data_IF_236680077344
#
_entry.id   IF_236680077344
#
_cell.length_a   1.000
_cell.length_b   1.000
_cell.length_c   1.000
_cell.angle_alpha   90.00
_cell.angle_beta   90.00
_cell.angle_gamma   90.00
#
_symmetry.space_group_name_H-M   'P 1'
#
loop_
_entity.id
_entity.type
_entity.pdbx_description
1 polymer ?
#
# COMPACT_ATOMS: atom_id res chain seq x y z
N UNK A 1 41.81 23.22 2.69
CA UNK A 1 40.97 22.34 3.13
C UNK A 1 39.87 22.35 3.82
N UNK A 2 38.54 23.05 2.89
CA UNK A 2 37.54 23.71 3.77
C UNK A 2 36.52 22.39 4.30
N UNK A 3 36.52 22.83 5.87
CA UNK A 3 35.41 21.78 6.43
C UNK A 3 33.88 21.86 6.08
N UNK A 4 33.20 20.40 5.68
CA UNK A 4 32.22 20.21 5.31
C UNK A 4 31.20 20.97 6.16
N UNK A 5 30.10 21.84 5.66
CA UNK A 5 29.53 22.25 6.46
C UNK A 5 28.20 21.00 6.92
N UNK A 6 27.94 20.80 8.19
CA UNK A 6 26.80 20.15 8.79
C UNK A 6 25.44 20.74 8.36
N UNK A 7 24.53 20.31 7.58
CA UNK A 7 23.56 20.24 7.88
C UNK A 7 22.32 19.62 9.10
N UNK A 8 21.69 20.47 10.18
CA UNK A 8 20.79 19.48 10.83
C UNK A 8 19.55 19.47 10.41
N UNK A 9 19.50 17.97 10.07
CA UNK A 9 17.88 17.45 10.17
C UNK A 9 17.06 17.52 11.40
N UNK A 10 16.08 18.56 11.57
CA UNK A 10 15.19 18.90 12.25
C UNK A 10 13.81 17.89 11.79
N UNK A 11 13.60 16.52 12.17
CA UNK A 11 12.40 15.92 11.73
C UNK A 11 11.35 15.88 13.06
N UNK A 12 10.05 16.65 12.63
CA UNK A 12 9.17 16.14 13.85
C UNK A 12 8.63 14.96 13.92
N UNK A 13 8.39 14.35 14.79
CA UNK A 13 8.43 12.86 14.75
C UNK A 13 7.00 12.94 15.69
N UNK A 14 5.61 12.34 15.57
CA UNK A 14 4.86 12.24 16.34
C UNK A 14 5.22 11.01 17.75
N UNK A 15 4.94 11.64 18.71
CA UNK A 15 5.00 10.94 20.30
C UNK A 15 4.09 10.15 20.16
N UNK A 16 4.74 8.23 20.01
CA UNK A 16 3.67 7.30 20.84
C UNK A 16 2.79 7.79 21.73
N UNK A 17 1.91 8.02 21.66
CA UNK A 17 0.46 7.84 22.51
C UNK A 17 0.35 6.46 23.46
N UNK A 18 1.06 6.92 24.23
CA UNK A 18 1.03 5.82 25.57
C UNK A 18 -0.59 5.40 26.23
N UNK A 19 -1.30 5.70 25.60
CA UNK A 19 -2.53 5.45 25.58
C UNK A 19 -3.52 4.09 25.68
N UNK A 20 -3.36 3.27 27.09
CA UNK A 20 -3.75 2.51 27.07
C UNK A 20 -5.76 1.78 26.66
N UNK A 21 -6.04 1.68 25.36
CA UNK A 21 -7.37 1.94 25.25
C UNK A 21 -8.50 1.31 26.18
N UNK A 22 -9.72 1.81 26.52
CA UNK A 22 -10.68 1.59 26.92
C UNK A 22 -11.41 1.44 26.25
N UNK A 23 -11.80 -0.47 26.13
CA UNK A 23 -12.55 -1.34 25.40
C UNK A 23 -12.52 -1.36 24.39
N UNK A 24 -12.06 -0.52 23.30
CA UNK A 24 -11.90 -0.72 21.46
C UNK A 24 -10.23 -0.13 21.67
N UNK A 25 -9.90 -1.16 20.72
CA UNK A 25 -8.45 -0.94 20.51
C UNK A 25 -7.98 0.35 19.30
N UNK A 26 -7.99 1.39 20.12
CA UNK A 26 -7.95 2.81 18.83
C UNK A 26 -6.35 3.36 19.30
N UNK A 27 -5.84 2.83 20.66
CA UNK A 27 -4.76 3.23 20.76
C UNK A 27 -3.54 4.15 19.47
N UNK A 28 -3.40 2.95 18.33
CA UNK A 28 -2.56 3.53 17.41
C UNK A 28 -3.33 4.25 16.54
N UNK A 29 -4.35 5.13 16.39
CA UNK A 29 -4.70 6.32 15.72
C UNK A 29 -4.60 7.58 16.21
N UNK A 30 -3.79 8.50 15.41
CA UNK A 30 -3.68 9.75 15.64
C UNK A 30 -4.62 10.62 16.27
N UNK A 31 -4.46 10.90 17.66
CA UNK A 31 -5.39 11.94 18.13
C UNK A 31 -5.19 13.94 17.97
N UNK A 32 -6.32 13.74 17.52
CA UNK A 32 -6.38 15.64 17.26
C UNK A 32 -7.30 16.17 18.47
N UNK A 33 -6.51 17.05 19.24
CA UNK A 33 -7.18 17.16 20.20
C UNK A 33 -7.77 19.00 20.20
N UNK A 34 -9.62 18.52 20.02
CA UNK A 34 -10.26 19.76 19.99
C UNK A 34 -10.46 20.55 20.80
N UNK A 35 -10.22 21.60 22.04
CA UNK A 35 -10.69 21.85 23.07
C UNK A 35 -11.56 23.12 22.95
N UNK A 36 -12.91 22.92 23.27
CA UNK A 36 -13.94 23.82 23.17
C UNK A 36 -14.24 24.33 24.53
N UNK A 37 -13.20 25.89 24.44
CA UNK A 37 -13.21 26.77 25.21
C UNK A 37 -14.80 27.66 25.23
N UNK A 38 -14.58 28.74 26.36
CA UNK A 38 -15.44 29.48 26.23
C UNK A 38 -15.35 30.73 25.79
N UNK A 39 -14.96 31.59 25.11
CA UNK A 39 -15.06 32.73 23.81
C UNK A 39 -15.56 33.67 24.36
N UNK A 40 -14.92 35.26 24.08
CA UNK A 40 -16.18 36.54 24.02
C UNK A 40 -16.87 36.71 25.59
N UNK A 41 -17.99 37.43 24.98
CA UNK A 41 -18.91 37.31 26.36
C UNK A 41 -19.28 36.33 26.96
N UNK A 42 -19.41 35.38 26.41
CA UNK A 42 -19.42 34.20 27.21
C UNK A 42 -18.44 33.70 28.16
N UNK A 43 -17.63 34.32 28.39
CA UNK A 43 -16.15 34.10 29.04
C UNK A 43 -16.21 35.25 29.87
N UNK A 44 -17.29 36.13 30.61
CA UNK A 44 -17.71 36.69 31.37
C UNK A 44 -18.79 36.28 32.24
N UNK A 45 -18.72 36.43 33.32
CA UNK A 45 -19.40 36.08 34.23
C UNK A 45 -20.94 36.91 34.49
N UNK A 46 -21.94 36.22 34.28
CA UNK A 46 -23.49 37.03 34.23
C UNK A 46 -23.90 37.89 35.24
N UNK A 47 -23.47 37.23 36.35
CA UNK A 47 -23.52 37.96 37.66
C UNK A 47 -22.51 39.09 37.91
N UNK A 48 -21.08 38.82 37.91
CA UNK A 48 -20.78 39.85 38.72
C UNK A 48 -19.83 41.14 36.99
N UNK A 49 -19.40 39.97 36.05
CA UNK A 49 -18.73 40.59 35.04
C UNK A 49 -17.43 40.30 34.66
N UNK A 50 -16.58 39.67 35.88
CA UNK A 50 -15.55 39.09 35.78
C UNK A 50 -15.22 38.09 35.20
N UNK A 51 -14.14 38.02 34.68
CA UNK A 51 -13.58 37.10 33.20
C UNK A 51 -13.35 35.23 34.11
N UNK A 52 -14.12 34.27 33.59
CA UNK A 52 -14.42 33.29 34.51
C UNK A 52 -13.24 32.43 33.56
N UNK A 53 -12.30 31.74 34.67
CA UNK A 53 -11.27 31.09 34.76
C UNK A 53 -11.52 29.25 34.67
N UNK A 54 -10.81 28.50 33.73
CA UNK A 54 -11.16 27.41 33.45
C UNK A 54 -10.82 26.43 34.77
N UNK A 55 -11.48 25.87 35.62
CA UNK A 55 -11.83 24.85 36.80
C UNK A 55 -11.09 23.37 36.73
N UNK A 56 -11.81 22.97 34.99
CA UNK A 56 -11.81 21.98 35.30
C UNK A 56 -11.97 20.97 33.87
N UNK A 57 -11.86 19.81 33.09
CA UNK A 57 -12.06 19.41 32.06
C UNK A 57 -13.81 18.48 32.58
N UNK A 58 -14.80 19.01 32.36
CA UNK A 58 -16.15 18.48 32.36
C UNK A 58 -16.01 17.14 31.61
N UNK A 59 -15.94 17.16 30.41
CA UNK A 59 -15.95 15.59 30.03
C UNK A 59 -14.87 15.36 28.90
N UNK A 60 -14.37 14.39 28.30
CA UNK A 60 -13.84 13.92 27.44
C UNK A 60 -14.86 13.16 26.48
N UNK A 61 -14.71 13.36 25.34
CA UNK A 61 -15.24 12.64 24.48
C UNK A 61 -14.58 12.20 23.11
N UNK A 62 -14.61 11.08 22.48
CA UNK A 62 -13.59 10.52 21.51
C UNK A 62 -13.90 10.21 20.67
N UNK A 63 -14.06 10.84 18.96
CA UNK A 63 -14.72 10.78 17.71
C UNK A 63 -14.29 10.25 17.02
N UNK A 64 -14.24 9.04 16.19
CA UNK A 64 -13.09 8.52 15.32
C UNK A 64 -13.72 9.58 14.07
N UNK A 65 -12.87 9.85 13.48
CA UNK A 65 -13.12 10.77 11.86
C UNK A 65 -12.86 9.53 10.61
N UNK A 66 -13.55 9.72 10.07
CA UNK A 66 -12.76 9.07 8.47
C UNK A 66 -12.84 10.00 7.62
N UNK A 67 -11.05 9.65 7.43
CA UNK A 67 -11.11 10.72 5.98
C UNK A 67 -10.72 10.03 4.38
N UNK A 68 -11.31 9.74 3.68
CA UNK A 68 -11.81 9.02 2.89
C UNK A 68 -10.23 9.21 1.76
N UNK A 69 -9.73 8.15 1.05
CA UNK A 69 -8.58 8.45 0.20
C UNK A 69 -8.44 9.03 -0.67
N UNK A 70 -7.61 9.84 -1.31
CA UNK A 70 -7.54 10.73 -2.22
C UNK A 70 -6.20 10.01 -3.10
N UNK A 71 -6.89 10.17 -4.90
CA UNK A 71 -5.66 10.14 -5.74
C UNK A 71 -5.21 11.63 -6.38
N UNK A 72 -3.95 11.53 -6.52
CA UNK A 72 -3.32 12.25 -7.49
C UNK A 72 -2.72 12.31 -8.91
N UNK A 73 -2.33 12.58 -9.36
CA UNK A 73 -1.54 12.49 -10.47
C UNK A 73 -0.13 13.55 -10.31
N UNK A 74 1.31 12.64 -10.07
CA UNK A 74 2.21 13.02 -9.81
C UNK A 74 3.06 13.33 -11.39
N UNK A 75 3.50 14.52 -11.72
CA UNK A 75 3.96 14.91 -13.58
C UNK A 75 4.98 15.10 -13.11
N UNK A 76 5.69 14.42 -13.70
CA UNK A 76 7.40 14.36 -14.16
C UNK A 76 8.05 15.08 -15.14
N UNK A 77 8.03 16.43 -15.17
CA UNK A 77 8.84 17.26 -15.91
C UNK A 77 10.25 16.79 -16.08
N UNK A 78 10.89 16.93 -17.21
CA UNK A 78 12.13 16.15 -17.50
C UNK A 78 13.01 16.97 -18.64
N UNK A 79 13.74 17.47 -18.28
CA UNK A 79 14.98 18.84 -18.90
C UNK A 79 15.85 18.06 -19.96
N UNK A 80 16.10 18.07 -21.47
CA UNK A 80 17.29 17.64 -21.50
C UNK A 80 18.15 18.68 -21.92
N UNK A 81 19.19 19.05 -21.80
CA UNK A 81 20.69 19.83 -21.57
C UNK A 81 21.39 19.50 -22.37
N UNK A 82 21.57 20.63 -23.75
CA UNK A 82 22.55 20.31 -25.05
C UNK A 82 23.71 21.53 -24.41
N UNK A 83 25.21 20.77 -24.32
CA UNK A 83 26.33 21.43 -24.56
C UNK A 83 26.69 22.78 -25.85
N UNK A 84 25.81 23.39 -26.15
CA UNK A 84 26.30 24.33 -27.62
C UNK A 84 27.84 24.70 -27.57
N UNK A 85 28.74 24.98 -26.60
CA UNK A 85 30.10 24.83 -26.66
C UNK A 85 30.84 23.38 -27.62
N UNK A 86 30.05 22.48 -27.21
CA UNK A 86 30.96 21.32 -27.82
C UNK A 86 30.23 21.23 -28.67
N UNK A 87 29.28 21.59 -29.53
CA UNK A 87 28.29 21.49 -30.39
C UNK A 87 29.18 22.25 -31.29
N UNK A 88 29.79 23.67 -31.36
CA UNK A 88 30.25 24.32 -32.27
C UNK A 88 31.81 23.96 -32.54
N UNK A 89 32.61 22.94 -31.64
CA UNK A 89 33.89 23.01 -31.54
C UNK A 89 34.53 21.30 -32.52
N UNK A 90 33.24 20.38 -32.43
CA UNK A 90 33.11 19.26 -32.81
C UNK A 90 32.16 18.66 -33.70
N UNK A 91 31.23 19.24 -34.20
CA UNK A 91 29.80 19.30 -34.69
C UNK A 91 29.10 18.20 -33.90
N UNK A 92 29.30 17.93 -32.51
CA UNK A 92 28.58 16.95 -31.83
C UNK A 92 27.76 17.59 -30.83
N UNK A 93 26.39 17.45 -30.34
CA UNK A 93 25.71 18.51 -29.17
C UNK A 93 25.96 17.27 -28.16
N UNK A 94 26.71 17.27 -26.97
CA UNK A 94 26.71 16.30 -26.11
C UNK A 94 25.35 16.83 -24.96
N UNK A 95 24.78 16.10 -24.87
CA UNK A 95 23.51 16.12 -24.39
C UNK A 95 23.10 15.33 -22.86
N UNK A 96 22.85 15.77 -22.53
CA UNK A 96 22.57 15.35 -20.34
C UNK A 96 21.22 15.48 -20.31
N UNK A 97 20.70 14.42 -19.43
CA UNK A 97 19.27 14.84 -18.73
C UNK A 97 19.45 13.62 -17.35
N UNK A 98 18.68 14.57 -16.72
CA UNK A 98 18.54 13.59 -15.22
C UNK A 98 18.08 12.39 -15.33
N UNK A 99 17.95 11.25 -14.26
CA UNK A 99 17.24 10.58 -14.53
C UNK A 99 15.80 10.63 -14.11
N UNK A 100 15.09 9.57 -14.86
CA UNK A 100 13.39 9.32 -14.69
C UNK A 100 13.22 8.68 -13.43
N UNK A 101 12.36 8.66 -12.30
CA UNK A 101 11.42 8.30 -11.63
C UNK A 101 10.95 6.92 -12.02
N UNK A 102 11.90 5.40 -11.59
CA UNK A 102 11.62 3.84 -11.58
C UNK A 102 10.21 3.68 -10.83
N UNK A 103 9.85 3.43 -11.62
CA UNK A 103 8.72 2.91 -11.04
C UNK A 103 8.78 1.05 -11.78
N UNK A 104 7.52 0.19 -10.84
CA UNK A 104 7.79 -0.93 -11.14
C UNK A 104 7.19 -1.68 -12.73
N UNK A 105 6.59 -0.72 -12.88
CA UNK A 105 6.29 -1.02 -14.49
C UNK A 105 6.52 0.44 -15.78
N UNK A 106 7.49 0.16 -16.08
CA UNK A 106 7.88 1.05 -17.44
C UNK A 106 7.27 1.52 -18.07
N UNK A 107 6.72 3.04 -18.53
CA UNK A 107 6.13 3.76 -19.17
C UNK A 107 4.76 3.13 -18.54
N UNK A 108 3.93 3.10 -17.31
CA UNK A 108 2.87 2.90 -17.05
C UNK A 108 2.62 4.45 -16.18
N UNK A 109 0.87 4.27 -15.95
CA UNK A 109 0.42 5.64 -15.65
C UNK A 109 0.46 4.82 -13.95
N UNK A 110 0.55 3.71 -13.82
CA UNK A 110 0.50 3.31 -12.25
C UNK A 110 1.57 3.36 -11.26
N UNK A 111 1.23 4.48 -10.27
CA UNK A 111 2.41 4.22 -9.41
C UNK A 111 2.58 3.08 -8.85
N UNK A 112 3.81 2.74 -8.37
CA UNK A 112 4.01 1.49 -7.14
C UNK A 112 2.61 0.78 -5.69
N UNK A 113 1.98 2.55 -5.37
CA UNK A 113 1.68 2.73 -4.28
C UNK A 113 0.21 2.30 -4.46
N UNK A 114 -0.31 2.62 -5.76
CA UNK A 114 -1.77 2.24 -6.26
C UNK A 114 -1.68 0.78 -6.86
N UNK A 115 -0.63 0.45 -7.45
CA UNK A 115 -0.61 -1.39 -7.71
C UNK A 115 -0.89 -2.26 -6.62
N UNK A 116 0.35 -1.85 -4.90
CA UNK A 116 -0.31 -1.96 -3.89
C UNK A 116 -1.42 -2.14 -3.17
N UNK A 117 -2.32 -0.91 -3.36
CA UNK A 117 -3.32 -0.74 -3.28
C UNK A 117 -4.61 -1.57 -4.34
N UNK A 118 -4.33 -1.72 -5.52
CA UNK A 118 -5.08 -2.81 -6.03
C UNK A 118 -4.65 -4.14 -5.93
N UNK A 119 -4.06 -4.60 -5.27
CA UNK A 119 -3.75 -5.88 -4.93
C UNK A 119 -4.12 -6.07 -3.63
N UNK A 120 -4.01 -5.22 -2.25
CA UNK A 120 -4.58 -5.57 -1.24
C UNK A 120 -5.95 -5.34 -1.24
N UNK A 121 -6.50 -4.63 -1.53
CA UNK A 121 -8.27 -4.25 -1.88
C UNK A 121 -8.67 -5.80 -2.87
N UNK A 122 -7.60 -6.51 -3.94
CA UNK A 122 -8.29 -7.80 -4.67
C UNK A 122 -8.01 -9.23 -3.60
N UNK A 123 -6.78 -9.26 -3.05
CA UNK A 123 -6.37 -10.64 -2.40
C UNK A 123 -6.72 -10.19 -0.50
N UNK A 124 -6.90 -9.36 -0.34
CA UNK A 124 -6.32 -9.07 1.47
C UNK A 124 -8.14 -8.82 1.89
N UNK A 125 -9.06 -7.83 0.63
CA UNK A 125 -10.15 -7.39 0.89
C UNK A 125 -11.06 -8.25 -0.01
N UNK A 126 -10.71 -9.56 -0.59
CA UNK A 126 -11.59 -10.33 -1.34
C UNK A 126 -12.64 -9.11 -2.31
N UNK A 127 -11.77 -8.02 -2.53
CA UNK A 127 -12.48 -6.83 -3.61
C UNK A 127 -12.36 -7.34 -5.05
N UNK A 128 -13.47 -7.86 -5.84
CA UNK A 128 -13.29 -8.43 -7.54
C UNK A 128 -13.25 -6.63 -8.23
N UNK A 129 -12.17 -7.23 -9.75
CA UNK A 129 -11.89 -6.02 -10.10
C UNK A 129 -12.83 -5.49 -10.60
N UNK A 130 -13.91 -5.79 -11.12
CA UNK A 130 -15.54 -4.70 -11.31
C UNK A 130 -15.62 -3.67 -10.48
N UNK A 131 -16.11 -4.40 -9.18
CA UNK A 131 -15.93 -3.57 -8.07
C UNK A 131 -14.67 -2.54 -7.68
N UNK A 132 -13.42 -2.63 -7.89
CA UNK A 132 -12.55 -1.74 -7.78
C UNK A 132 -12.11 -0.67 -8.83
N UNK A 133 -12.75 -1.05 -10.16
CA UNK A 133 -13.43 0.00 -11.30
C UNK A 133 -14.43 1.15 -11.03
N UNK A 134 -15.29 0.26 -10.47
CA UNK A 134 -16.39 1.55 -10.20
C UNK A 134 -15.98 2.21 -8.35
N UNK A 135 -14.81 1.71 -7.77
CA UNK A 135 -14.33 2.37 -6.76
C UNK A 135 -13.48 3.40 -7.16
N UNK A 136 -12.85 3.44 -7.76
CA UNK A 136 -11.65 4.24 -8.40
C UNK A 136 -12.24 5.43 -9.08
N UNK A 137 -13.26 5.22 -10.03
CA UNK A 137 -14.47 5.70 -10.53
C UNK A 137 -15.25 6.83 -9.66
N UNK A 138 -15.39 6.45 -8.60
CA UNK A 138 -16.09 7.20 -7.14
C UNK A 138 -15.13 8.08 -6.87
N UNK A 139 -13.73 8.07 -6.95
CA UNK A 139 -12.54 8.54 -6.58
C UNK A 139 -12.42 9.88 -8.06
N UNK A 140 -12.74 9.77 -8.70
CA UNK A 140 -12.50 10.32 -9.87
C UNK A 140 -11.32 9.57 -10.91
N UNK A 141 -10.95 8.64 -11.26
CA UNK A 141 -10.54 8.01 -11.92
C UNK A 141 -10.89 6.39 -12.48
N UNK A 142 -11.74 6.92 -14.14
CA UNK A 142 -11.69 5.94 -14.47
C UNK A 142 -11.07 4.65 -15.07
N UNK A 143 -11.07 4.03 -14.12
CA UNK A 143 -10.23 2.62 -14.48
C UNK A 143 -10.40 1.33 -14.82
N UNK A 144 -10.27 0.88 -16.37
CA UNK A 144 -10.84 0.18 -16.82
C UNK A 144 -10.84 -1.33 -16.15
N UNK A 145 -11.33 -2.26 -15.97
CA UNK A 145 -11.16 -3.87 -15.34
C UNK A 145 -9.85 -4.25 -16.05
N UNK A 146 -10.06 -4.07 -17.11
CA UNK A 146 -8.72 -4.63 -18.22
C UNK A 146 -7.50 -4.26 -17.88
N UNK A 147 -7.33 -2.51 -17.37
CA UNK A 147 -6.14 -2.51 -16.86
C UNK A 147 -5.76 -2.78 -15.50
N UNK A 148 -6.81 -3.28 -14.62
CA UNK A 148 -6.67 -3.14 -13.06
C UNK A 148 -6.31 -4.97 -13.91
N UNK A 149 -6.32 -5.61 -13.97
CA UNK A 149 -6.01 -6.92 -14.48
C UNK A 149 -4.55 -7.37 -14.86
N UNK A 150 -4.12 -6.53 -15.89
CA UNK A 150 -3.19 -6.19 -16.57
C UNK A 150 -2.01 -5.78 -15.56
N UNK A 151 -2.71 -4.81 -15.09
CA UNK A 151 -1.53 -4.39 -13.40
C UNK A 151 -1.37 -5.60 -12.70
N UNK A 152 -2.36 -6.47 -12.39
CA UNK A 152 -2.21 -7.58 -11.37
C UNK A 152 -1.49 -8.67 -11.75
N UNK A 153 -1.33 -8.61 -13.32
CA UNK A 153 -0.83 -9.60 -13.83
C UNK A 153 0.37 -9.81 -13.84
N UNK A 154 0.67 -8.17 -14.30
CA UNK A 154 2.29 -8.08 -14.64
C UNK A 154 3.45 -7.80 -12.87
N UNK A 155 2.38 -7.26 -11.94
CA UNK A 155 2.93 -7.44 -10.62
C UNK A 155 3.09 -8.78 -9.77
N UNK A 156 2.21 -10.11 -10.74
CA UNK A 156 2.80 -11.31 -10.19
C UNK A 156 3.82 -11.67 -10.90
N UNK A 157 4.61 -10.75 -12.13
CA UNK A 157 5.49 -11.46 -12.78
C UNK A 157 6.99 -10.57 -12.16
N UNK A 158 6.81 -9.45 -11.96
CA UNK A 158 7.47 -8.72 -11.16
C UNK A 158 7.71 -8.93 -9.57
N UNK A 159 6.60 -9.53 -9.10
CA UNK A 159 7.08 -10.20 -7.90
C UNK A 159 7.52 -12.07 -7.70
N UNK A 160 7.35 -12.54 -9.19
CA UNK A 160 8.03 -13.54 -8.93
C UNK A 160 9.31 -13.94 -8.46
N UNK A 161 10.39 -13.10 -8.37
CA UNK A 161 11.48 -13.62 -7.59
C UNK A 161 11.65 -13.65 -6.58
N UNK A 162 10.54 -12.62 -5.60
CA UNK A 162 10.26 -13.06 -4.23
C UNK A 162 10.07 -14.21 -3.95
N UNK A 163 8.81 -14.58 -4.52
CA UNK A 163 8.08 -15.56 -4.27
C UNK A 163 8.98 -17.10 -4.31
N UNK A 164 10.16 -17.42 -5.54
CA UNK A 164 10.87 -18.06 -5.74
C UNK A 164 12.04 -17.90 -4.66
N UNK A 165 12.48 -16.61 -4.42
CA UNK A 165 13.55 -17.13 -3.13
C UNK A 165 12.41 -17.42 -1.59
N UNK A 166 11.21 -17.50 -1.30
CA UNK A 166 10.83 -17.38 -0.47
C UNK A 166 10.67 -19.27 -0.20
N UNK A 167 9.98 -19.64 -1.28
CA UNK A 167 9.69 -21.07 -1.85
C UNK A 167 10.97 -21.67 -1.77
N UNK A 168 12.58 -21.46 -2.01
CA UNK A 168 13.71 -21.66 -1.33
C UNK A 168 13.74 -22.22 0.11
N UNK A 169 13.80 -20.75 0.66
CA UNK A 169 13.41 -21.00 2.20
C UNK A 169 12.46 -21.70 2.40
N UNK A 170 10.97 -21.51 2.11
CA UNK A 170 10.60 -22.89 2.82
C UNK A 170 10.50 -24.65 2.09
N UNK A 171 11.45 -24.77 1.30
CA UNK A 171 12.06 -26.40 1.01
C UNK A 171 13.45 -26.09 1.75
N UNK A 172 14.04 -25.25 2.15
CA UNK A 172 15.18 -25.35 3.13
C UNK A 172 14.37 -26.34 4.68
N UNK A 173 13.16 -25.81 5.16
CA UNK A 173 13.29 -26.18 6.49
C UNK A 173 12.73 -27.55 6.44
N UNK A 174 12.76 -28.30 7.45
CA UNK A 174 12.68 -29.74 8.26
C UNK A 174 11.19 -30.22 8.00
N UNK A 175 10.01 -29.43 7.94
CA UNK A 175 8.46 -29.44 8.18
C UNK A 175 7.87 -28.35 7.16
N UNK A 176 7.11 -28.49 6.48
CA UNK A 176 6.34 -27.64 5.72
C UNK A 176 4.58 -28.61 5.77
N UNK A 177 3.60 -27.83 6.20
CA UNK A 177 2.54 -28.16 6.34
C UNK A 177 1.66 -27.40 4.64
N UNK A 178 1.08 -28.70 4.64
CA UNK A 178 0.16 -28.41 3.01
C UNK A 178 -0.96 -28.66 3.37
N UNK A 179 -2.02 -27.93 3.02
CA UNK A 179 -3.56 -27.96 2.47
C UNK A 179 -3.83 -27.30 1.37
N UNK A 180 -4.89 -28.33 0.89
CA UNK A 180 -5.97 -27.66 -0.46
C UNK A 180 -7.26 -27.27 -0.33
N UNK A 181 -7.55 -26.35 -0.98
CA UNK A 181 -8.68 -25.88 -1.12
C UNK A 181 -9.16 -26.17 -2.51
N UNK A 182 -10.55 -26.58 -2.51
CA UNK A 182 -10.69 -26.66 -3.85
C UNK A 182 -11.77 -25.14 -4.95
N UNK A 183 -11.13 -24.66 -5.59
CA UNK A 183 -12.20 -24.25 -6.81
C UNK A 183 -12.47 -24.25 -7.94
N UNK A 184 -13.53 -24.07 -8.61
CA UNK A 184 -14.00 -23.93 -9.50
C UNK A 184 -13.30 -22.71 -10.52
N UNK A 185 -12.53 -23.58 -11.63
CA UNK A 185 -11.98 -21.98 -12.90
C UNK A 185 -12.75 -22.54 -14.34
N UNK A 186 -13.31 -21.05 -14.58
CA UNK A 186 -13.60 -21.32 -16.22
C UNK A 186 -12.55 -21.14 -16.81
N UNK A 187 -12.26 -22.40 -17.84
CA UNK A 187 -11.45 -22.60 -18.66
C UNK A 187 -11.40 -21.71 -19.44
N UNK A 188 -10.70 -21.31 -20.90
CA UNK A 188 -10.67 -20.53 -22.34
C UNK A 188 -11.01 -20.97 -23.47
N UNK A 189 -11.83 -22.40 -23.17
CA UNK A 189 -12.49 -22.90 -24.16
C UNK A 189 -13.70 -22.84 -24.25
N UNK A 190 -14.16 -22.00 -22.92
CA UNK A 190 -15.82 -21.37 -23.26
C UNK A 190 -16.46 -22.26 -22.56
N UNK A 191 -16.18 -23.27 -22.37
CA UNK A 191 -16.82 -25.18 -22.14
C UNK A 191 -16.80 -24.68 -20.06
N UNK A 192 -17.80 -24.24 -19.50
CA UNK A 192 -18.09 -24.48 -18.07
C UNK A 192 -17.31 -25.59 -17.38
N UNK A 193 -16.04 -25.50 -18.01
CA UNK A 193 -15.36 -26.93 -16.66
C UNK A 193 -15.34 -26.51 -15.13
N UNK A 194 -16.73 -27.13 -14.67
CA UNK A 194 -17.13 -27.18 -13.35
C UNK A 194 -15.96 -27.84 -12.41
N UNK A 195 -14.90 -28.57 -13.58
CA UNK A 195 -13.85 -29.63 -13.09
C UNK A 195 -13.34 -28.94 -12.03
N UNK A 196 -13.31 -29.64 -10.53
CA UNK A 196 -12.79 -29.15 -9.59
C UNK A 196 -10.97 -29.04 -9.56
N UNK A 197 -10.56 -27.57 -9.12
CA UNK A 197 -8.99 -26.95 -9.32
C UNK A 197 -8.81 -27.55 -7.85
N UNK A 198 -7.54 -27.06 -7.55
CA UNK A 198 -7.44 -27.60 -5.92
C UNK A 198 -6.05 -25.94 -6.20
N UNK A 199 -6.61 -25.04 -4.96
CA UNK A 199 -5.64 -24.40 -4.43
C UNK A 199 -4.51 -24.87 -3.35
N UNK A 200 -2.87 -25.22 -3.52
CA UNK A 200 -2.79 -25.95 -2.47
C UNK A 200 -1.51 -25.08 -1.82
N UNK A 201 -2.28 -24.31 -0.73
CA UNK A 201 -1.22 -23.71 0.81
C UNK A 201 0.09 -24.71 1.21
N UNK A 202 0.99 -23.86 1.53
CA UNK A 202 2.35 -24.71 1.84
C UNK A 202 2.48 -23.42 2.70
N UNK A 203 2.91 -23.72 3.78
CA UNK A 203 3.40 -23.12 4.76
C UNK A 203 4.36 -23.65 6.05
N UNK A 204 5.06 -22.63 6.47
CA UNK A 204 6.27 -23.12 7.42
C UNK A 204 5.90 -23.48 8.70
N UNK A 205 6.41 -24.33 9.78
CA UNK A 205 5.71 -24.52 10.97
C UNK A 205 6.30 -23.77 12.20
N UNK A 206 6.34 -22.30 11.90
CA UNK A 206 6.75 -21.18 12.96
C UNK A 206 6.13 -20.26 12.62
N UNK A 207 5.67 -19.16 14.10
CA UNK A 207 5.14 -17.88 14.22
C UNK A 207 6.20 -16.96 13.66
N UNK A 208 7.78 -17.48 14.19
CA UNK A 208 8.78 -16.43 13.84
C UNK A 208 8.95 -16.43 12.02
N UNK A 209 8.69 -15.27 11.55
CA UNK A 209 8.89 -15.43 10.44
C UNK A 209 8.20 -16.64 9.39
N UNK A 210 7.05 -16.81 9.47
CA UNK A 210 5.89 -17.59 8.44
C UNK A 210 6.39 -17.13 7.04
N UNK A 211 6.16 -18.26 6.07
CA UNK A 211 6.60 -18.21 4.70
C UNK A 211 5.15 -18.82 4.44
N UNK A 212 4.33 -18.40 3.45
CA UNK A 212 2.93 -18.84 3.09
C UNK A 212 2.71 -18.78 1.86
N UNK A 213 2.81 -19.86 1.07
CA UNK A 213 2.60 -19.85 -0.51
C UNK A 213 1.79 -20.61 -1.09
N UNK A 214 1.44 -20.46 -2.28
CA UNK A 214 0.06 -20.49 -2.55
C UNK A 214 0.36 -20.88 -3.77
N UNK A 215 0.66 -22.26 -4.42
CA UNK A 215 0.15 -23.15 -5.61
C UNK A 215 -1.22 -23.80 -6.52
N UNK A 216 -1.02 -23.32 -7.58
CA UNK A 216 -2.72 -23.91 -8.48
C UNK A 216 -1.83 -25.16 -8.89
N UNK A 217 -2.71 -26.18 -8.42
CA UNK A 217 -3.00 -27.43 -8.85
C UNK A 217 -4.06 -27.82 -9.49
N UNK A 218 -4.10 -28.92 -10.62
CA UNK A 218 -5.25 -29.51 -11.46
C UNK A 218 -5.75 -30.71 -10.71
N UNK A 219 -4.90 -31.36 -9.98
CA UNK A 219 -5.50 -32.70 -9.32
C UNK A 219 -4.82 -32.49 -7.33
N UNK A 220 -5.48 -33.41 -6.65
CA UNK A 220 -4.98 -33.65 -5.32
C UNK A 220 -4.09 -34.57 -4.90
N UNK A 221 -3.58 -35.43 -5.88
CA UNK A 221 -2.75 -36.16 -6.22
C UNK A 221 -1.61 -36.04 -5.23
N UNK A 222 -0.58 -37.00 -4.56
CA UNK A 222 -0.19 -36.77 -3.72
C UNK A 222 1.13 -36.07 -4.60
N UNK A 223 1.14 -36.58 -6.09
CA UNK A 223 2.49 -36.00 -6.75
C UNK A 223 2.50 -33.94 -6.53
N UNK A 224 1.26 -33.68 -6.44
CA UNK A 224 1.43 -32.04 -5.94
C UNK A 224 2.53 -31.48 -5.12
N UNK A 225 2.09 -31.97 -3.81
CA UNK A 225 3.57 -31.79 -2.77
C UNK A 225 4.88 -32.39 -2.79
N UNK A 226 4.85 -33.32 -3.49
CA UNK A 226 6.47 -33.95 -4.14
C UNK A 226 6.81 -32.74 -5.04
N UNK A 227 6.14 -32.39 -5.88
CA UNK A 227 6.85 -31.46 -7.24
C UNK A 227 6.53 -29.96 -6.50
N UNK A 228 6.52 -29.50 -5.83
CA UNK A 228 6.05 -28.29 -4.95
C UNK A 228 7.46 -28.18 -5.23
#
# INVERSE_FOLDING_TARGET
>A
MEEPTLEEITYKRAKKSNYTGKKDNLANLERVVVEHKLEGDDLNCKECGEELTPIGVKSRKEIVKYIPAKLIIEEHVIYSYACKTCERATGESKIVSPEAPKTIFYNSMASNELIAHTLILKYQHAMPLYRQETYFDMMGASLSRQTLCNWTMSAADALEPIYNHMKKELLSRNYINADETTLKVINDNGKDSKTKKYMWLYMSNTKSKPVILYDYQRTRSSSCPKNF
#
